data_IF_331038411880
#
_entry.id   IF_331038411880
#
_cell.length_a   1.000
_cell.length_b   1.000
_cell.length_c   1.000
_cell.angle_alpha   90.00
_cell.angle_beta   90.00
_cell.angle_gamma   90.00
#
_symmetry.space_group_name_H-M   'P 1'
#
loop_
_entity.id
_entity.type
_entity.pdbx_description
1 polymer ?
#
# COMPACT_ATOMS: atom_id res chain seq x y z
N UNK A 1 8.44 7.99 11.94
CA UNK A 1 8.91 9.48 12.46
C UNK A 1 10.59 9.82 12.54
N UNK A 2 10.52 10.57 11.66
CA UNK A 2 12.04 11.59 10.98
C UNK A 2 12.50 11.66 12.34
N UNK A 3 13.70 10.85 13.16
CA UNK A 3 14.35 11.35 14.23
C UNK A 3 15.50 11.84 13.61
N UNK A 4 15.63 13.01 14.10
CA UNK A 4 17.34 13.86 14.34
C UNK A 4 18.08 13.26 15.28
N UNK A 5 19.02 13.00 14.68
CA UNK A 5 20.32 12.74 15.58
C UNK A 5 20.87 13.77 15.56
N UNK A 6 22.09 14.00 16.95
CA UNK A 6 22.56 15.13 17.40
C UNK A 6 24.11 14.72 17.98
N UNK A 7 24.89 14.60 17.69
CA UNK A 7 26.12 14.10 17.84
C UNK A 7 27.02 15.39 18.60
N UNK A 8 27.99 14.89 19.32
CA UNK A 8 29.22 16.12 19.65
C UNK A 8 30.04 16.75 19.13
N UNK A 9 29.93 17.69 19.08
CA UNK A 9 30.59 19.02 18.16
C UNK A 9 32.12 18.51 18.70
N UNK A 10 33.09 18.21 19.42
CA UNK A 10 34.07 17.96 19.24
C UNK A 10 35.06 17.64 18.40
N UNK A 11 34.35 16.58 17.16
CA UNK A 11 35.33 16.49 16.26
C UNK A 11 35.39 17.57 15.20
N UNK A 12 34.50 18.65 15.28
CA UNK A 12 34.65 19.81 14.64
C UNK A 12 34.85 20.93 15.14
N UNK A 13 35.60 21.45 16.44
CA UNK A 13 36.19 22.13 16.61
C UNK A 13 37.46 22.14 16.16
N UNK A 14 38.40 23.24 16.22
CA UNK A 14 39.23 23.82 15.74
C UNK A 14 39.96 25.17 16.59
N UNK A 15 41.44 24.96 16.36
CA UNK A 15 42.91 25.43 17.19
C UNK A 15 42.22 24.97 18.30
N UNK A 16 42.43 26.38 19.40
CA UNK A 16 42.33 26.78 20.59
C UNK A 16 40.81 25.89 21.57
N UNK A 17 39.77 25.92 20.30
CA UNK A 17 38.28 25.44 21.13
C UNK A 17 38.08 23.89 21.23
N UNK A 18 39.55 23.09 20.70
CA UNK A 18 39.36 21.86 21.08
C UNK A 18 39.08 21.53 22.54
N UNK A 19 39.67 22.67 23.21
CA UNK A 19 40.07 22.36 24.77
C UNK A 19 38.54 23.05 25.24
N UNK A 20 37.24 23.97 24.69
CA UNK A 20 36.60 24.13 25.37
C UNK A 20 35.90 23.42 26.29
N UNK A 21 35.22 23.85 27.30
CA UNK A 21 34.46 23.44 28.30
C UNK A 21 33.14 23.18 27.91
N UNK A 22 32.46 22.26 28.39
CA UNK A 22 31.10 21.85 28.68
C UNK A 22 30.28 22.36 29.59
N UNK A 23 29.97 23.19 30.12
CA UNK A 23 28.62 23.64 30.97
C UNK A 23 27.15 22.69 30.76
N UNK A 24 26.54 22.12 32.06
CA UNK A 24 25.34 21.75 31.65
C UNK A 24 24.56 22.05 33.13
N UNK A 25 23.14 22.20 32.69
CA UNK A 25 22.44 22.36 34.27
C UNK A 25 21.19 21.17 34.22
N UNK A 26 20.59 21.14 35.16
CA UNK A 26 19.43 20.35 35.32
C UNK A 26 17.77 21.47 35.39
N UNK A 27 17.74 22.81 35.38
CA UNK A 27 16.77 23.79 35.07
C UNK A 27 16.51 23.15 34.16
N UNK A 28 14.75 23.33 33.85
CA UNK A 28 13.95 23.36 32.66
C UNK A 28 14.58 24.77 31.63
N UNK A 29 14.53 24.05 30.79
CA UNK A 29 14.43 25.39 29.40
C UNK A 29 13.50 25.73 29.10
N UNK A 30 12.84 27.07 28.90
CA UNK A 30 11.88 27.40 28.65
C UNK A 30 12.04 27.99 27.42
N UNK A 31 10.49 27.72 26.47
CA UNK A 31 10.25 28.07 24.60
C UNK A 31 11.35 27.27 23.62
N UNK A 32 11.80 25.60 24.63
CA UNK A 32 11.75 24.11 23.63
C UNK A 32 10.70 23.91 22.78
N UNK A 33 10.89 23.62 21.91
CA UNK A 33 10.14 22.00 21.35
C UNK A 33 8.89 23.25 20.87
N UNK A 34 9.23 24.61 20.26
CA UNK A 34 8.31 25.23 19.22
C UNK A 34 7.81 24.59 18.23
N UNK A 35 6.55 24.60 17.70
CA UNK A 35 5.94 24.42 16.32
C UNK A 35 6.82 25.76 15.25
N UNK A 36 7.16 25.31 13.98
CA UNK A 36 6.61 23.92 12.91
C UNK A 36 8.02 23.15 13.60
N UNK A 37 9.30 23.71 14.22
CA UNK A 37 10.53 23.18 14.24
C UNK A 37 11.25 22.48 16.19
N UNK A 38 10.47 21.33 16.36
CA UNK A 38 10.51 20.82 17.51
C UNK A 38 12.30 20.16 17.92
N UNK A 39 12.96 21.06 18.67
CA UNK A 39 14.02 20.98 18.97
C UNK A 39 14.12 20.53 20.97
N UNK A 40 14.69 19.27 21.05
CA UNK A 40 14.77 18.82 22.10
C UNK A 40 15.59 19.72 23.51
N UNK A 41 14.72 19.84 24.60
CA UNK A 41 15.23 20.50 25.41
C UNK A 41 16.01 20.27 25.75
N UNK A 42 17.24 18.64 25.90
CA UNK A 42 18.28 18.28 25.93
C UNK A 42 19.34 19.04 25.84
N UNK A 43 19.05 19.62 24.35
CA UNK A 43 19.66 19.65 23.45
C UNK A 43 20.52 21.34 24.09
N UNK A 44 19.61 22.08 24.72
CA UNK A 44 19.44 23.27 25.34
C UNK A 44 20.17 23.60 26.77
N UNK A 45 20.39 21.91 27.11
CA UNK A 45 20.87 21.87 28.79
C UNK A 45 22.39 21.55 28.83
N UNK A 46 22.66 21.72 27.71
CA UNK A 46 24.64 21.51 27.80
C UNK A 46 24.92 22.55 26.58
N UNK A 47 25.86 23.22 26.79
CA UNK A 47 26.85 24.52 26.26
C UNK A 47 27.83 24.03 26.10
N UNK A 48 28.83 24.80 24.99
CA UNK A 48 30.51 24.95 25.25
C UNK A 48 30.61 25.93 25.59
N UNK A 49 31.73 26.71 26.17
CA UNK A 49 32.48 27.90 26.82
C UNK A 49 33.74 27.78 26.39
N UNK A 50 34.26 28.49 25.95
CA UNK A 50 35.96 29.04 25.77
C UNK A 50 36.18 30.32 26.47
N UNK A 51 37.38 30.00 27.30
CA UNK A 51 37.89 31.60 27.49
C UNK A 51 38.58 31.93 25.82
N UNK A 52 38.01 33.09 25.50
CA UNK A 52 38.63 33.59 24.24
C UNK A 52 37.24 33.09 22.56
N UNK A 53 38.04 32.93 21.52
CA UNK A 53 36.97 32.72 20.58
C UNK A 53 37.11 31.56 20.34
N UNK A 54 35.39 30.69 20.07
CA UNK A 54 35.11 29.54 19.87
C UNK A 54 35.00 29.03 17.97
N UNK A 55 35.71 28.63 17.37
CA UNK A 55 36.36 28.14 16.31
C UNK A 55 35.45 26.75 16.30
N UNK A 56 34.71 26.24 14.98
CA UNK A 56 34.28 25.41 13.92
C UNK A 56 34.71 24.97 12.49
N UNK A 57 35.15 24.05 12.28
CA UNK A 57 35.72 23.90 11.07
C UNK A 57 34.27 22.74 10.10
N UNK A 58 33.82 22.87 9.63
CA UNK A 58 32.31 22.29 9.11
C UNK A 58 32.61 21.66 8.03
N UNK A 59 32.98 20.68 7.36
CA UNK A 59 33.10 20.14 6.32
C UNK A 59 31.93 19.80 5.22
N UNK A 60 32.02 20.09 4.25
CA UNK A 60 30.52 20.60 3.48
C UNK A 60 30.83 20.36 1.73
N UNK A 61 30.09 20.13 1.10
CA UNK A 61 29.85 20.20 -0.29
C UNK A 61 30.34 21.97 -0.69
N UNK A 62 30.95 22.14 -2.06
CA UNK A 62 31.76 23.59 -2.16
C UNK A 62 30.04 23.55 -3.45
N UNK A 63 30.18 24.58 -3.94
CA UNK A 63 29.11 25.41 -4.81
C UNK A 63 27.42 25.25 -4.48
N UNK A 64 27.47 25.07 -3.17
CA UNK A 64 25.87 24.74 -2.76
C UNK A 64 25.90 26.20 -1.29
N UNK A 65 24.47 26.84 -1.43
CA UNK A 65 23.90 27.45 -0.44
C UNK A 65 24.14 26.74 1.45
N UNK A 66 23.99 26.96 2.22
CA UNK A 66 24.23 26.28 3.46
C UNK A 66 23.23 27.17 4.39
N UNK A 67 21.99 26.76 4.94
CA UNK A 67 21.73 27.27 6.26
C UNK A 67 22.07 26.64 7.12
N UNK A 68 22.52 27.56 8.11
CA UNK A 68 23.06 27.15 9.43
C UNK A 68 22.55 27.71 10.62
N UNK A 69 21.78 26.71 11.59
CA UNK A 69 21.14 27.32 12.54
C UNK A 69 22.53 27.22 13.93
N UNK A 70 21.88 28.10 15.04
CA UNK A 70 22.87 27.74 16.12
C UNK A 70 21.60 28.33 17.48
N UNK A 71 21.96 27.10 18.12
CA UNK A 71 21.23 27.13 19.01
C UNK A 71 21.87 27.72 20.25
N UNK A 72 21.37 28.05 21.46
CA UNK A 72 21.33 29.31 22.33
C UNK A 72 20.74 28.60 23.21
N UNK A 73 21.23 28.56 24.32
CA UNK A 73 20.42 29.07 26.09
C UNK A 73 21.68 29.51 26.82
N UNK A 74 21.14 30.35 27.98
CA UNK A 74 22.44 31.28 28.90
C UNK A 74 21.84 30.59 29.75
N UNK A 75 22.69 29.09 30.39
CA UNK A 75 22.39 28.10 31.56
C UNK A 75 23.80 28.91 32.61
N UNK A 76 24.54 29.36 32.12
CA UNK A 76 25.11 29.94 33.29
C UNK A 76 24.98 31.09 33.84
N UNK A 77 24.42 30.56 35.28
CA UNK A 77 23.89 31.42 36.68
C UNK A 77 24.98 32.47 37.05
N UNK A 78 26.09 32.51 36.42
CA UNK A 78 26.65 33.85 36.64
C UNK A 78 26.14 34.78 36.34
N UNK A 79 25.86 34.40 34.82
CA UNK A 79 25.37 35.96 33.90
C UNK A 79 23.67 36.28 34.59
N UNK A 80 23.57 36.89 34.64
CA UNK A 80 22.61 37.35 35.63
C UNK A 80 21.44 39.14 34.53
N UNK A 81 22.05 39.62 34.02
CA UNK A 81 21.62 40.81 33.27
C UNK A 81 22.44 41.02 31.80
N UNK A 82 21.58 41.58 30.84
CA UNK A 82 21.94 41.80 29.84
C UNK A 82 23.41 42.53 29.83
N UNK A 83 24.28 42.27 28.56
CA UNK A 83 25.45 43.05 28.57
C UNK A 83 26.85 42.14 29.30
N UNK A 84 26.24 41.01 29.84
CA UNK A 84 27.61 40.59 30.62
C UNK A 84 28.56 39.64 29.66
N UNK A 85 27.26 38.65 28.95
CA UNK A 85 27.71 37.77 28.25
C UNK A 85 27.23 38.38 26.43
N UNK A 86 28.32 38.95 25.82
CA UNK A 86 28.10 39.29 24.03
C UNK A 86 29.08 38.84 23.45
N UNK A 87 28.91 38.91 22.41
CA UNK A 87 29.36 37.65 21.09
C UNK A 87 29.47 38.00 20.01
N UNK A 88 30.21 37.87 18.69
CA UNK A 88 29.63 38.46 17.51
C UNK A 88 29.61 37.00 16.86
N UNK A 89 28.72 36.67 16.16
CA UNK A 89 28.99 35.42 15.51
C UNK A 89 29.42 35.82 13.86
N UNK A 90 30.22 34.57 13.18
CA UNK A 90 30.79 34.89 12.28
C UNK A 90 30.63 33.69 11.41
N UNK A 91 30.52 33.65 10.15
CA UNK A 91 30.20 32.56 8.99
C UNK A 91 31.40 33.21 8.07
N UNK A 92 32.17 31.84 7.72
CA UNK A 92 33.40 32.84 6.91
C UNK A 92 33.96 33.83 7.33
N UNK A 93 34.12 34.29 8.05
CA UNK A 93 34.78 35.73 8.24
C UNK A 93 33.55 36.67 8.39
N UNK A 94 32.27 36.64 7.82
CA UNK A 94 31.61 37.78 8.02
C UNK A 94 30.94 37.46 9.17
N UNK A 95 30.93 39.13 9.84
CA UNK A 95 29.92 39.05 10.72
C UNK A 95 28.48 38.98 10.33
N UNK A 96 27.62 37.95 11.16
CA UNK A 96 26.84 37.52 10.96
C UNK A 96 25.56 38.70 11.71
N UNK A 97 25.70 38.36 13.26
CA UNK A 97 24.97 38.91 14.63
C UNK A 97 25.74 38.99 15.84
N UNK A 98 25.60 40.06 16.18
CA UNK A 98 25.75 40.44 17.52
C UNK A 98 24.88 39.52 18.72
N UNK A 99 24.81 38.85 19.64
CA UNK A 99 24.69 37.74 20.51
C UNK A 99 24.31 38.22 21.80
N UNK A 100 23.42 38.34 22.30
CA UNK A 100 23.07 38.62 24.00
C UNK A 100 22.17 37.99 24.35
N UNK A 101 22.47 36.45 24.61
CA UNK A 101 21.26 35.29 24.88
C UNK A 101 20.50 36.06 25.83
N UNK A 102 21.00 36.49 27.02
CA UNK A 102 20.34 36.68 28.37
C UNK A 102 19.16 38.16 28.35
N UNK A 103 20.00 39.25 27.32
CA UNK A 103 18.96 40.27 26.80
C UNK A 103 17.67 39.74 25.79
N UNK A 104 17.76 38.90 24.63
CA UNK A 104 17.03 38.58 23.57
C UNK A 104 15.50 37.79 24.62
N UNK A 105 16.45 36.51 25.48
CA UNK A 105 15.62 35.60 26.09
C UNK A 105 15.61 35.16 27.64
N UNK A 106 16.52 35.57 28.33
CA UNK A 106 16.75 35.43 29.77
C UNK A 106 17.29 34.58 30.37
N UNK A 107 17.44 33.58 31.32
CA UNK A 107 18.50 32.87 31.53
C UNK A 107 17.38 31.73 31.18
N UNK A 108 17.75 30.28 31.02
CA UNK A 108 17.34 28.90 30.76
C UNK A 108 16.16 28.88 29.56
N UNK A 109 16.21 29.42 28.48
CA UNK A 109 15.48 30.16 27.77
C UNK A 109 16.29 29.77 26.51
N UNK A 110 15.36 29.07 25.45
CA UNK A 110 16.29 28.63 23.92
C UNK A 110 15.53 30.08 23.24
N UNK A 111 17.13 30.08 22.68
CA UNK A 111 17.40 31.25 21.66
C UNK A 111 18.07 30.39 20.37
N UNK A 112 17.22 30.93 18.85
CA UNK A 112 17.79 30.31 17.76
C UNK A 112 18.20 31.43 17.37
N UNK A 113 19.22 31.56 16.37
CA UNK A 113 19.54 32.37 15.15
C UNK A 113 19.69 31.15 13.80
N UNK A 114 19.39 31.81 12.86
CA UNK A 114 19.65 31.03 11.53
C UNK A 114 20.25 32.14 10.27
N UNK A 115 21.42 31.76 9.31
CA UNK A 115 22.13 32.65 8.55
C UNK A 115 22.08 31.55 7.08
N UNK A 116 21.89 31.95 6.29
CA UNK A 116 22.17 31.38 5.05
C UNK A 116 23.68 31.85 4.13
N UNK A 117 24.46 30.97 4.24
CA UNK A 117 26.03 31.59 3.77
C UNK A 117 25.74 31.10 1.80
N UNK A 118 25.48 31.74 1.06
CA UNK A 118 25.67 31.63 -0.23
C UNK A 118 26.69 31.12 -1.04
N UNK A 119 26.79 30.24 -1.96
CA UNK A 119 27.77 30.39 -2.87
C UNK A 119 28.94 29.87 -2.51
N UNK A 120 28.84 28.88 -1.91
CA UNK A 120 29.98 28.73 -0.91
C UNK A 120 31.19 28.24 -1.82
N UNK A 121 32.26 28.59 -1.66
CA UNK A 121 33.47 28.44 -2.75
C UNK A 121 34.48 27.38 -2.46
N UNK A 122 34.22 27.13 -0.53
CA UNK A 122 35.36 25.77 -0.36
C UNK A 122 34.43 24.77 -0.05
N UNK A 123 35.17 23.72 0.79
CA UNK A 123 34.57 22.80 0.97
C UNK A 123 34.44 22.80 1.96
N UNK A 124 34.82 24.00 3.31
CA UNK A 124 35.13 24.29 4.59
C UNK A 124 33.46 25.35 5.00
N UNK A 125 33.35 24.90 5.72
CA UNK A 125 32.27 26.08 6.49
C UNK A 125 32.70 26.45 7.66
N UNK A 126 33.52 27.87 7.87
CA UNK A 126 34.52 28.07 9.29
C UNK A 126 33.05 29.01 9.84
N UNK A 127 33.22 28.72 11.22
CA UNK A 127 31.72 29.45 12.21
C UNK A 127 33.14 29.97 13.23
N UNK A 128 33.11 31.31 13.56
CA UNK A 128 33.59 31.17 15.24
C UNK A 128 32.40 32.31 15.93
N UNK A 129 32.98 32.06 16.73
CA UNK A 129 31.84 33.15 17.98
C UNK A 129 33.08 33.80 18.77
N UNK A 130 33.06 35.43 18.71
CA UNK A 130 34.15 35.91 18.98
C UNK A 130 33.82 37.21 20.00
N UNK A 131 34.38 36.59 21.41
CA UNK A 131 33.62 37.54 22.51
C UNK A 131 33.52 38.94 22.19
N UNK A 132 32.96 39.86 23.02
CA UNK A 132 33.02 41.05 23.42
C UNK A 132 32.79 41.36 24.94
N UNK A 133 32.29 40.62 25.40
CA UNK A 133 32.33 40.88 27.09
C UNK A 133 31.72 39.27 27.29
N UNK A 134 32.43 38.48 28.33
CA UNK A 134 32.56 37.19 28.70
C UNK A 134 32.79 36.57 27.79
N UNK A 135 32.74 34.94 27.70
CA UNK A 135 33.16 33.90 26.93
C UNK A 135 31.92 33.88 25.75
N UNK A 136 32.15 33.45 25.01
CA UNK A 136 31.04 32.99 23.88
C UNK A 136 30.24 31.74 24.51
N UNK A 137 29.01 31.18 23.94
CA UNK A 137 28.19 29.39 24.67
C UNK A 137 27.70 29.44 23.32
N UNK A 138 27.66 28.09 23.15
CA UNK A 138 26.35 27.55 21.89
C UNK A 138 26.38 26.47 22.77
N UNK A 139 24.70 26.20 22.67
CA UNK A 139 23.99 24.86 22.53
C UNK A 139 24.07 23.15 21.69
N UNK A 140 24.46 24.10 20.37
CA UNK A 140 24.12 23.62 19.25
C UNK A 140 24.45 24.08 17.74
N UNK A 141 24.59 23.29 17.08
CA UNK A 141 24.80 23.81 15.39
C UNK A 141 24.27 22.85 14.43
N UNK A 142 23.50 23.62 13.30
CA UNK A 142 23.36 22.69 12.40
C UNK A 142 23.41 23.44 10.82
N UNK A 143 23.57 22.30 9.93
CA UNK A 143 24.23 22.78 8.85
C UNK A 143 23.09 22.16 7.65
N UNK A 144 22.33 23.12 6.75
CA UNK A 144 21.86 21.96 6.05
C UNK A 144 22.38 22.81 4.49
N UNK A 145 22.66 21.63 3.57
CA UNK A 145 23.19 22.30 2.21
C UNK A 145 21.57 22.94 1.23
N UNK A 146 21.48 23.86 1.14
CA UNK A 146 20.05 23.96 0.49
C UNK A 146 20.39 23.67 -1.11
N UNK A 147 19.27 22.65 -1.55
CA UNK A 147 19.29 22.26 -2.69
C UNK A 147 18.13 23.22 -3.58
N UNK A 148 18.27 23.91 -4.68
CA UNK A 148 17.03 24.19 -5.74
C UNK A 148 15.50 23.77 -5.57
N UNK A 149 14.71 24.33 -4.93
CA UNK A 149 13.56 23.28 -4.98
C UNK A 149 13.30 23.07 -6.69
N UNK A 150 13.74 21.93 -6.91
CA UNK A 150 13.23 21.30 -8.24
C UNK A 150 11.53 21.21 -8.66
N UNK A 151 11.43 20.98 -8.99
CA UNK A 151 9.77 20.15 -9.93
C UNK A 151 9.85 18.93 -9.50
N UNK A 152 8.68 19.00 -8.55
CA UNK A 152 7.94 17.15 -8.21
C UNK A 152 7.73 16.69 -8.74
N UNK A 153 7.85 15.08 -8.67
CA UNK A 153 6.82 14.79 -9.84
C UNK A 153 5.44 14.26 -9.23
N UNK A 154 5.05 14.43 -10.70
CA UNK A 154 3.17 14.48 -9.95
C UNK A 154 2.49 13.83 -9.57
N UNK A 155 1.88 13.78 -8.20
CA UNK A 155 1.49 13.12 -7.68
C UNK A 155 0.75 11.95 -7.63
N UNK A 156 -0.03 11.45 -8.89
CA UNK A 156 -0.58 10.57 -9.16
C UNK A 156 0.49 9.93 -9.44
N UNK A 157 1.47 9.99 -10.47
CA UNK A 157 2.13 8.74 -10.76
C UNK A 157 3.51 8.59 -9.76
N UNK A 158 3.57 9.42 -8.58
CA UNK A 158 4.60 8.45 -7.42
C UNK A 158 3.49 8.06 -6.54
N UNK A 159 2.70 7.78 -6.49
CA UNK A 159 1.25 6.52 -6.17
C UNK A 159 1.51 5.44 -6.72
N UNK A 160 1.47 5.45 -8.02
CA UNK A 160 1.77 4.71 -9.22
C UNK A 160 3.83 4.02 -9.11
N UNK A 161 4.39 4.54 -8.65
CA UNK A 161 5.95 4.55 -8.98
C UNK A 161 6.03 3.66 -7.07
N UNK A 162 5.06 4.19 -6.26
CA UNK A 162 5.68 3.27 -5.11
C UNK A 162 5.01 2.04 -5.01
N UNK A 163 3.45 2.11 -5.83
CA UNK A 163 3.27 0.98 -5.91
C UNK A 163 3.83 -0.07 -6.81
N UNK A 164 4.04 0.37 -7.94
CA UNK A 164 5.81 -0.84 -8.61
C UNK A 164 6.76 -1.34 -8.03
N UNK A 165 7.25 -0.23 -7.18
CA UNK A 165 8.58 -0.59 -6.06
C UNK A 165 8.04 -1.76 -5.21
N UNK A 166 7.07 -1.50 -4.79
CA UNK A 166 6.39 -2.51 -3.90
C UNK A 166 5.91 -4.31 -4.53
N UNK A 167 5.76 -3.74 -5.59
CA UNK A 167 4.99 -4.72 -6.44
C UNK A 167 5.94 -5.59 -7.49
N UNK A 168 6.80 -4.82 -7.83
CA UNK A 168 8.35 -5.54 -8.93
C UNK A 168 9.06 -5.75 -7.68
N UNK A 169 9.52 -5.86 -6.67
CA UNK A 169 10.03 -6.43 -5.18
C UNK A 169 11.43 -5.71 -5.48
N UNK A 170 11.70 -3.93 -6.15
CA UNK A 170 12.97 -3.70 -6.27
C UNK A 170 13.88 -3.42 -5.18
N UNK A 171 15.20 -3.51 -5.31
CA UNK A 171 15.51 -3.67 -4.03
C UNK A 171 16.03 -2.60 -3.66
N UNK A 172 16.82 -2.10 -2.65
CA UNK A 172 16.79 -0.54 -2.27
C UNK A 172 18.19 -0.20 -2.71
N UNK A 173 19.17 -1.45 -3.46
CA UNK A 173 20.72 -1.00 -3.89
C UNK A 173 20.18 -0.03 -5.48
N UNK A 174 18.90 -0.10 -5.87
CA UNK A 174 18.86 0.10 -7.18
C UNK A 174 18.13 1.85 -6.69
N UNK A 175 18.30 2.39 -5.58
CA UNK A 175 18.11 3.95 -5.22
C UNK A 175 16.47 3.91 -5.28
N UNK A 176 15.53 3.18 -5.56
CA UNK A 176 13.99 4.01 -5.72
C UNK A 176 13.89 4.72 -4.20
N UNK A 177 13.91 5.65 -3.86
CA UNK A 177 14.30 6.09 -2.88
C UNK A 177 13.61 7.84 -2.89
N UNK A 178 12.37 8.37 -2.07
CA UNK A 178 12.04 9.60 -2.10
C UNK A 178 11.45 10.11 -3.51
N UNK A 179 11.72 11.00 -4.19
CA UNK A 179 10.73 11.81 -5.19
C UNK A 179 11.16 10.73 -6.34
N UNK A 180 10.21 10.02 -7.39
CA UNK A 180 11.39 9.63 -8.38
C UNK A 180 11.77 10.44 -9.17
N UNK A 181 11.86 11.86 -9.72
CA UNK A 181 11.77 12.43 -10.88
C UNK A 181 13.28 13.52 -10.14
N UNK A 182 13.23 13.57 -9.17
CA UNK A 182 13.57 14.78 -7.96
C UNK A 182 14.81 14.67 -7.30
N UNK A 183 15.62 15.24 -7.14
CA UNK A 183 16.41 16.15 -8.61
C UNK A 183 16.95 16.08 -9.32
N UNK A 184 16.36 16.53 -10.46
CA UNK A 184 16.67 16.40 -11.77
C UNK A 184 18.31 16.50 -12.02
N UNK A 185 19.33 16.86 -11.07
CA UNK A 185 20.74 17.60 -11.28
C UNK A 185 21.27 16.16 -10.92
N UNK A 186 20.55 15.21 -9.66
CA UNK A 186 21.76 14.04 -9.35
C UNK A 186 20.58 12.84 -8.98
N UNK A 187 20.15 11.87 -10.01
CA UNK A 187 19.67 10.86 -9.49
C UNK A 187 18.37 10.83 -9.96
N UNK A 188 17.32 10.76 -10.83
CA UNK A 188 16.18 9.90 -10.80
C UNK A 188 16.60 8.20 -10.59
N UNK A 189 15.03 7.93 -10.00
CA UNK A 189 15.90 6.15 -9.61
C UNK A 189 15.72 5.74 -10.67
N UNK A 190 16.96 4.49 -10.35
CA UNK A 190 17.41 4.13 -11.69
C UNK A 190 16.49 3.06 -12.46
N UNK A 191 16.71 3.65 -13.91
CA UNK A 191 15.98 2.98 -14.81
C UNK A 191 14.73 3.79 -15.20
N UNK A 192 14.41 5.33 -14.49
CA UNK A 192 13.13 5.90 -14.67
C UNK A 192 13.83 7.01 -15.61
N UNK A 193 13.20 7.59 -16.59
CA UNK A 193 13.36 8.65 -17.17
C UNK A 193 12.28 9.61 -17.40
N UNK A 194 12.36 10.96 -16.71
CA UNK A 194 11.38 12.05 -16.60
C UNK A 194 11.36 13.23 -17.53
N UNK A 195 10.61 13.71 -17.81
CA UNK A 195 10.53 15.24 -18.61
C UNK A 195 9.77 16.12 -17.45
N UNK A 196 10.13 17.32 -17.79
CA UNK A 196 8.49 18.35 -17.56
C UNK A 196 7.32 18.19 -18.01
N UNK A 197 6.38 18.29 -17.76
CA UNK A 197 5.05 18.56 -18.00
C UNK A 197 4.79 19.42 -19.00
N UNK A 198 3.48 19.32 -19.73
CA UNK A 198 3.58 20.42 -20.79
C UNK A 198 3.11 22.07 -20.71
N UNK A 199 2.95 21.65 -18.89
CA UNK A 199 2.58 23.04 -18.07
C UNK A 199 3.78 23.74 -17.59
N UNK A 200 4.66 22.92 -17.27
CA UNK A 200 6.04 23.17 -16.36
C UNK A 200 6.07 23.37 -14.93
N UNK A 201 4.69 22.28 -14.55
CA UNK A 201 4.40 22.89 -12.88
C UNK A 201 4.62 21.23 -12.24
N UNK A 202 5.37 20.41 -12.76
CA UNK A 202 5.87 18.77 -12.29
C UNK A 202 6.38 17.88 -13.28
N UNK A 203 7.07 17.16 -13.08
CA UNK A 203 7.89 16.12 -13.98
C UNK A 203 6.54 15.06 -13.61
N UNK A 204 7.19 14.25 -15.22
CA UNK A 204 6.22 13.17 -15.58
C UNK A 204 7.75 12.13 -16.11
N UNK A 205 6.96 10.83 -15.15
CA UNK A 205 7.59 9.23 -15.90
C UNK A 205 6.96 9.14 -17.57
N UNK A 206 8.33 9.21 -18.12
CA UNK A 206 8.29 8.82 -19.58
C UNK A 206 8.86 7.46 -19.94
N UNK A 207 9.44 6.88 -19.09
CA UNK A 207 10.15 5.47 -19.33
C UNK A 207 10.52 4.79 -18.27
N UNK A 208 10.29 3.69 -18.22
CA UNK A 208 10.81 2.52 -17.09
C UNK A 208 11.80 1.91 -18.04
N UNK A 209 13.07 1.68 -17.32
CA UNK A 209 14.13 0.70 -18.23
C UNK A 209 14.40 -0.43 -17.28
N UNK A 210 13.80 -1.34 -16.49
CA UNK A 210 14.48 -2.46 -15.85
C UNK A 210 14.72 -3.90 -16.62
N UNK A 211 15.04 -3.89 -17.53
CA UNK A 211 15.26 -5.09 -18.34
C UNK A 211 16.55 -5.94 -17.46
N UNK A 212 16.53 -7.32 -17.89
CA UNK A 212 17.79 -7.71 -17.19
C UNK A 212 18.28 -7.68 -15.91
N UNK A 213 17.51 -7.24 -14.93
CA UNK A 213 17.78 -6.62 -13.40
C UNK A 213 17.54 -8.38 -12.49
N UNK A 214 16.73 -8.94 -13.06
CA UNK A 214 16.70 -10.12 -11.77
C UNK A 214 15.63 -9.71 -10.77
N UNK A 215 14.45 -8.96 -11.52
CA UNK A 215 13.36 -8.60 -10.46
C UNK A 215 12.60 -9.78 -10.56
N UNK A 216 11.43 -9.56 -9.74
CA UNK A 216 10.80 -10.60 -9.11
C UNK A 216 8.88 -9.78 -8.86
N UNK A 217 7.68 -10.40 -8.91
CA UNK A 217 7.00 -9.99 -8.32
C UNK A 217 5.77 -9.77 -9.54
N UNK A 218 4.79 -8.70 -9.58
CA UNK A 218 3.90 -8.65 -10.26
C UNK A 218 3.90 -7.07 -11.03
N UNK A 219 3.00 -6.69 -11.90
CA UNK A 219 2.92 -5.64 -12.67
C UNK A 219 1.69 -5.14 -12.04
N UNK A 220 1.76 -4.33 -11.12
CA UNK A 220 0.48 -3.49 -10.42
C UNK A 220 -0.61 -2.70 -11.16
N UNK A 221 -1.42 -2.80 -11.08
CA UNK A 221 -3.17 -1.85 -12.07
C UNK A 221 -2.26 -0.54 -12.11
N UNK A 222 -1.75 0.45 -10.91
CA UNK A 222 -1.48 1.49 -10.79
C UNK A 222 -0.67 2.07 -11.21
N UNK A 223 0.08 0.97 -12.04
CA UNK A 223 0.82 1.55 -13.65
C UNK A 223 0.08 2.33 -13.97
N UNK A 224 -1.41 2.48 -14.42
CA UNK A 224 -2.23 3.41 -15.18
C UNK A 224 -2.68 4.40 -15.13
N UNK A 225 -1.83 5.14 -13.69
CA UNK A 225 -1.62 6.50 -13.59
C UNK A 225 -0.10 6.97 -13.91
N UNK A 226 0.47 6.08 -14.64
CA UNK A 226 1.36 6.83 -15.47
C UNK A 226 1.36 6.99 -16.66
N UNK A 227 0.16 8.08 -16.96
CA UNK A 227 -0.42 8.47 -17.68
C UNK A 227 0.73 9.06 -19.20
N UNK A 228 2.00 9.38 -18.82
CA UNK A 228 3.04 9.78 -19.99
C UNK A 228 3.71 8.94 -20.45
N UNK A 229 3.62 7.30 -20.39
CA UNK A 229 4.65 6.24 -20.07
C UNK A 229 4.43 6.49 -21.24
N UNK A 230 5.51 6.43 -22.49
CA UNK A 230 5.91 5.96 -23.28
C UNK A 230 6.49 4.87 -24.12
N UNK A 231 7.35 4.64 -22.93
CA UNK A 231 8.65 3.16 -22.84
C UNK A 231 8.26 2.25 -21.77
N UNK A 232 8.27 1.24 -21.93
CA UNK A 232 8.59 0.20 -20.60
C UNK A 232 8.96 -0.85 -21.08
N UNK A 233 10.36 -1.08 -20.66
CA UNK A 233 11.13 -2.16 -20.33
C UNK A 233 11.25 -3.08 -19.42
N UNK A 234 10.72 -4.17 -19.23
CA UNK A 234 11.32 -4.93 -17.95
C UNK A 234 11.38 -6.25 -18.80
N UNK A 235 11.65 -6.55 -19.47
CA UNK A 235 12.39 -7.74 -20.48
C UNK A 235 13.28 -8.52 -19.38
N UNK A 236 13.12 -9.93 -19.32
CA UNK A 236 14.43 -10.78 -19.04
C UNK A 236 14.51 -10.75 -17.00
N UNK A 237 13.11 -10.54 -16.99
CA UNK A 237 13.31 -10.65 -14.98
C UNK A 237 11.76 -11.67 -15.29
N UNK A 238 11.83 -12.11 -13.80
CA UNK A 238 11.08 -13.34 -13.47
C UNK A 238 9.36 -12.75 -12.44
N UNK A 239 9.25 -12.01 -13.62
CA UNK A 239 7.75 -11.13 -13.28
C UNK A 239 6.31 -12.64 -13.43
N UNK A 240 5.58 -12.28 -12.91
CA UNK A 240 4.79 -13.78 -13.01
C UNK A 240 3.17 -12.71 -12.86
N UNK A 241 2.34 -13.43 -13.09
CA UNK A 241 0.93 -12.85 -12.79
C UNK A 241 0.01 -12.56 -14.72
N UNK A 242 -1.10 -11.32 -14.18
CA UNK A 242 -1.19 -11.22 -15.85
C UNK A 242 -0.67 -9.96 -15.93
N UNK A 243 -1.00 -9.63 -16.62
CA UNK A 243 -0.31 -8.10 -17.44
C UNK A 243 -1.74 -7.22 -17.43
N UNK A 244 -1.83 -6.64 -16.46
CA UNK A 244 -2.93 -5.78 -16.07
C UNK A 244 -3.72 -5.06 -17.38
N UNK A 245 -5.09 -5.04 -16.91
CA UNK A 245 -5.87 -4.37 -18.35
C UNK A 245 -5.32 -2.53 -18.36
N UNK A 246 -5.37 -2.31 -16.99
CA UNK A 246 -5.17 -0.76 -16.60
C UNK A 246 -3.75 -0.53 -17.33
N UNK A 247 -3.03 -1.04 -17.95
CA UNK A 247 -1.85 -0.77 -19.03
C UNK A 247 -1.74 -0.33 -19.96
N UNK A 248 -3.06 -0.80 -20.83
CA UNK A 248 -3.39 0.38 -22.15
C UNK A 248 -4.07 1.52 -21.49
N UNK A 249 -4.11 2.43 -20.52
CA UNK A 249 -4.53 3.39 -20.26
C UNK A 249 -3.23 4.53 -20.31
N UNK A 250 -1.96 4.13 -20.82
CA UNK A 250 -0.67 5.03 -21.08
C UNK A 250 -0.31 4.62 -22.69
N UNK A 251 0.05 5.76 -22.96
CA UNK A 251 0.29 6.17 -24.46
C UNK A 251 1.64 5.77 -24.90
N UNK A 252 2.07 4.39 -24.48
CA UNK A 252 2.80 3.24 -24.98
C UNK A 252 3.44 3.19 -26.43
N UNK A 253 4.56 3.64 -26.55
CA UNK A 253 5.37 2.85 -28.24
C UNK A 253 6.06 2.20 -28.00
N UNK A 254 6.58 1.50 -26.99
CA UNK A 254 8.19 0.51 -26.99
C UNK A 254 7.21 -0.27 -25.02
N UNK A 255 6.85 -1.59 -25.73
CA UNK A 255 6.65 -2.53 -24.84
C UNK A 255 7.25 -3.83 -24.42
N UNK A 256 8.57 -4.00 -23.79
CA UNK A 256 9.29 -5.39 -23.90
C UNK A 256 9.04 -5.73 -22.55
N UNK A 257 8.32 -7.13 -22.65
CA UNK A 257 8.04 -7.65 -21.25
C UNK A 257 8.38 -9.30 -21.85
N UNK A 258 9.28 -9.41 -22.64
CA UNK A 258 9.83 -11.01 -22.77
C UNK A 258 10.70 -11.49 -22.12
N UNK A 259 10.85 -12.70 -22.38
CA UNK A 259 11.49 -13.63 -21.51
C UNK A 259 11.20 -13.47 -19.71
N UNK A 260 10.16 -13.08 -19.24
CA UNK A 260 9.43 -13.40 -17.83
C UNK A 260 8.49 -14.80 -17.69
N UNK A 261 7.73 -14.88 -16.38
CA UNK A 261 7.26 -15.90 -16.65
C UNK A 261 5.45 -15.24 -16.15
N UNK A 262 5.10 -14.15 -16.61
CA UNK A 262 4.00 -13.64 -16.96
C UNK A 262 2.76 -14.62 -17.95
N UNK A 263 1.27 -14.46 -17.11
CA UNK A 263 0.77 -15.79 -18.14
C UNK A 263 -0.69 -14.90 -18.13
N UNK A 264 -2.00 -15.79 -18.74
CA UNK A 264 -3.25 -15.36 -18.75
C UNK A 264 -3.41 -14.53 -20.06
N UNK A 265 -4.64 -13.72 -20.02
CA UNK A 265 -4.57 -13.47 -21.62
C UNK A 265 -4.17 -11.94 -21.65
N UNK A 266 -3.21 -11.58 -22.74
CA UNK A 266 -2.76 -10.33 -23.28
C UNK A 266 -4.20 -9.26 -23.20
N UNK A 267 -4.41 -7.82 -22.73
CA UNK A 267 -5.39 -7.17 -23.13
C UNK A 267 -5.54 -6.58 -24.76
N UNK A 268 -6.45 -6.67 -25.20
CA UNK A 268 -6.40 -6.30 -27.02
C UNK A 268 -5.87 -5.28 -27.31
N UNK A 269 -6.06 -4.14 -26.24
CA UNK A 269 -5.51 -2.39 -26.70
C UNK A 269 -4.46 -2.58 -26.08
N UNK A 270 -3.41 -3.27 -25.54
CA UNK A 270 -1.82 -3.87 -25.34
C UNK A 270 -1.35 -4.04 -26.72
N UNK A 271 -1.80 -4.66 -26.88
CA UNK A 271 -1.41 -5.33 -28.61
C UNK A 271 -1.59 -4.01 -29.30
N UNK A 272 -2.58 -3.36 -29.57
CA UNK A 272 -2.83 -2.21 -30.46
C UNK A 272 -1.74 -1.64 -30.33
N UNK A 273 -0.59 -1.29 -29.43
CA UNK A 273 0.59 -0.57 -29.79
C UNK A 273 0.99 -0.91 -30.73
N UNK A 274 1.55 -2.55 -31.29
CA UNK A 274 2.58 -2.69 -32.26
C UNK A 274 1.36 -2.47 -33.91
N UNK A 275 0.27 -2.47 -33.59
CA UNK A 275 -0.51 -1.88 -34.81
C UNK A 275 -0.44 -0.74 -35.33
N UNK A 276 -0.24 0.44 -34.45
CA UNK A 276 -0.09 1.98 -34.44
C UNK A 276 1.11 2.40 -34.76
N UNK A 277 2.12 1.35 -34.92
CA UNK A 277 3.24 1.87 -35.46
C UNK A 277 4.39 1.24 -34.12
N UNK A 278 4.09 1.21 -32.85
CA UNK A 278 5.02 1.32 -31.96
C UNK A 278 5.58 -0.33 -32.10
N UNK A 279 6.24 -1.12 -30.87
CA UNK A 279 6.85 -2.26 -30.82
C UNK A 279 6.47 -2.61 -29.35
N UNK A 280 5.92 -4.19 -29.70
CA UNK A 280 5.49 -4.83 -28.29
C UNK A 280 6.29 -6.31 -28.30
N UNK A 281 6.87 -6.75 -27.50
CA UNK A 281 7.39 -7.90 -27.52
C UNK A 281 6.98 -8.37 -26.21
N UNK A 282 6.15 -9.72 -26.24
CA UNK A 282 6.03 -10.53 -25.62
C UNK A 282 6.50 -11.68 -25.16
N UNK A 283 7.46 -12.16 -26.08
CA UNK A 283 8.25 -13.48 -26.48
C UNK A 283 8.59 -13.77 -24.87
N UNK A 284 8.71 -15.59 -25.08
CA UNK A 284 9.57 -16.07 -23.72
C UNK A 284 8.73 -16.47 -22.78
N UNK A 285 7.09 -15.26 -22.70
CA UNK A 285 6.41 -16.08 -21.63
C UNK A 285 5.10 -16.84 -21.94
N UNK A 286 5.64 -17.95 -21.65
CA UNK A 286 4.67 -19.52 -21.89
C UNK A 286 3.56 -19.61 -21.47
N UNK A 287 3.05 -18.67 -20.21
CA UNK A 287 1.73 -18.81 -20.08
C UNK A 287 0.97 -18.10 -20.57
N UNK A 288 1.31 -16.65 -21.20
CA UNK A 288 0.30 -15.78 -22.15
C UNK A 288 -0.47 -16.30 -23.55
N UNK A 289 -1.63 -15.63 -23.42
CA UNK A 289 -2.45 -16.23 -24.36
C UNK A 289 -3.93 -15.13 -25.15
N UNK A 290 -3.90 -15.38 -26.50
CA UNK A 290 -5.01 -14.42 -26.66
C UNK A 290 -4.61 -13.39 -27.54
N UNK A 291 -3.39 -13.04 -28.31
CA UNK A 291 -3.09 -12.68 -28.88
C UNK A 291 -1.81 -12.80 -30.38
N UNK A 292 -1.93 -12.65 -31.28
CA UNK A 292 -0.75 -13.52 -32.21
C UNK A 292 0.49 -12.31 -31.67
N UNK A 293 1.40 -13.54 -32.29
CA UNK A 293 1.71 -14.79 -32.37
C UNK A 293 1.72 -16.23 -31.23
N UNK A 294 0.83 -15.53 -30.30
CA UNK A 294 0.47 -16.42 -28.28
C UNK A 294 -0.78 -17.23 -28.95
N UNK A 295 -0.46 -18.59 -28.87
CA UNK A 295 -2.04 -19.44 -28.84
C UNK A 295 -3.26 -18.91 -27.98
N UNK A 296 -3.98 -19.32 -28.76
CA UNK A 296 -5.41 -19.18 -28.37
C UNK A 296 -5.60 -19.53 -26.68
N UNK A 297 -6.28 -18.72 -26.11
CA UNK A 297 -6.62 -18.81 -24.54
C UNK A 297 -7.38 -20.01 -24.09
N UNK A 298 -7.08 -21.08 -23.16
CA UNK A 298 -7.93 -21.96 -23.26
C UNK A 298 -9.61 -21.83 -22.79
N UNK A 299 -10.70 -22.37 -23.35
CA UNK A 299 -11.61 -22.36 -23.16
C UNK A 299 -12.42 -21.89 -21.78
N UNK A 300 -11.58 -22.10 -20.90
CA UNK A 300 -11.82 -22.18 -19.55
C UNK A 300 -11.82 -20.80 -18.85
N UNK A 301 -10.92 -19.96 -19.05
CA UNK A 301 -10.64 -19.04 -18.37
C UNK A 301 -11.52 -17.40 -18.96
N UNK A 302 -12.41 -17.17 -18.90
CA UNK A 302 -12.72 -15.94 -19.02
C UNK A 302 -13.21 -15.17 -17.96
N UNK A 303 -12.48 -14.04 -17.24
CA UNK A 303 -12.55 -13.38 -16.14
C UNK A 303 -12.46 -14.16 -14.94
N UNK A 304 -11.89 -15.44 -14.57
CA UNK A 304 -11.75 -15.57 -13.27
C UNK A 304 -12.88 -16.77 -13.27
N UNK A 305 -13.62 -16.96 -14.00
CA UNK A 305 -14.74 -17.81 -13.64
C UNK A 305 -15.10 -18.46 -14.41
N UNK A 306 -15.81 -19.66 -15.11
CA UNK A 306 -15.94 -20.80 -15.61
C UNK A 306 -17.46 -20.13 -16.64
N UNK A 307 -16.89 -20.60 -17.95
CA UNK A 307 -17.54 -20.04 -19.27
C UNK A 307 -19.04 -20.62 -19.09
N UNK A 308 -20.04 -20.20 -19.99
CA UNK A 308 -21.11 -20.19 -19.84
C UNK A 308 -21.48 -21.89 -20.59
N UNK A 309 -20.50 -22.28 -21.55
CA UNK A 309 -20.40 -23.54 -22.28
C UNK A 309 -19.38 -24.45 -21.15
N UNK A 310 -18.66 -24.00 -20.25
CA UNK A 310 -18.25 -24.74 -19.19
C UNK A 310 -19.27 -25.16 -18.34
N UNK A 311 -20.13 -24.32 -17.79
CA UNK A 311 -20.80 -24.59 -16.67
C UNK A 311 -21.87 -25.98 -16.95
N UNK A 312 -22.37 -25.71 -18.69
CA UNK A 312 -23.10 -27.07 -19.43
C UNK A 312 -22.18 -28.07 -19.26
N UNK A 313 -21.16 -27.59 -19.81
CA UNK A 313 -20.08 -29.04 -19.83
C UNK A 313 -19.90 -29.88 -18.48
N UNK A 314 -19.74 -29.00 -17.51
CA UNK A 314 -19.76 -29.73 -16.13
C UNK A 314 -20.78 -30.13 -15.74
N UNK A 315 -22.20 -29.34 -16.25
CA UNK A 315 -23.62 -29.61 -15.52
C UNK A 315 -24.04 -31.53 -16.27
N UNK A 316 -23.65 -31.28 -17.76
CA UNK A 316 -23.51 -32.73 -18.10
C UNK A 316 -22.86 -33.66 -17.94
N UNK A 317 -21.80 -33.43 -17.42
CA UNK A 317 -21.13 -34.47 -17.06
C UNK A 317 -21.31 -35.04 -15.05
N UNK A 318 -22.13 -34.21 -14.71
CA UNK A 318 -22.59 -34.47 -13.34
C UNK A 318 -23.65 -35.15 -13.32
N UNK A 319 -24.42 -34.51 -14.54
CA UNK A 319 -25.72 -35.40 -14.92
C UNK A 319 -25.62 -36.77 -15.19
N UNK A 320 -24.35 -37.08 -16.05
CA UNK A 320 -24.19 -38.31 -16.44
C UNK A 320 -23.45 -39.30 -15.61
N UNK A 321 -23.07 -38.67 -15.01
CA UNK A 321 -22.14 -39.62 -13.37
C UNK A 321 -23.40 -39.67 -12.82
N UNK A 322 -24.83 -39.38 -12.15
CA UNK A 322 -25.85 -39.27 -11.19
C UNK A 322 -26.82 -40.48 -12.44
N UNK A 323 -26.74 -40.53 -13.74
CA UNK A 323 -27.51 -41.31 -14.31
C UNK A 323 -27.00 -42.56 -14.00
N UNK A 324 -25.74 -42.47 -14.43
CA UNK A 324 -24.92 -44.18 -14.57
C UNK A 324 -24.98 -44.49 -13.14
N UNK A 325 -24.94 -43.38 -12.04
CA UNK A 325 -25.09 -44.13 -10.47
C UNK A 325 -26.33 -44.93 -9.99
N UNK A 326 -27.51 -43.90 -10.62
CA UNK A 326 -28.92 -44.77 -10.74
C UNK A 326 -29.19 -45.79 -11.17
N UNK A 327 -28.25 -46.03 -12.68
CA UNK A 327 -28.53 -47.16 -13.08
C UNK A 327 -28.08 -48.28 -12.75
N UNK A 328 -26.26 -47.97 -11.89
CA UNK A 328 -25.88 -48.88 -10.97
C UNK A 328 -26.89 -49.45 -9.72
N UNK A 329 -27.22 -48.49 -8.98
CA UNK A 329 -28.34 -48.92 -8.28
C UNK A 329 -29.36 -49.70 -8.33
N UNK A 330 -30.00 -49.31 -9.68
CA UNK A 330 -31.38 -49.80 -10.24
C UNK A 330 -30.94 -51.38 -10.56
N UNK A 331 -29.60 -51.92 -11.09
CA UNK A 331 -29.17 -52.75 -11.64
C UNK A 331 -28.83 -54.03 -10.21
N UNK A 332 -28.21 -53.19 -8.86
CA UNK A 332 -27.87 -53.72 -7.85
C UNK A 332 -29.38 -54.50 -6.83
N UNK A 333 -30.18 -53.57 -7.31
CA UNK A 333 -32.01 -53.86 -6.59
C UNK A 333 -32.30 -54.52 -7.77
N UNK A 334 -32.44 -54.57 -8.76
CA UNK A 334 -32.96 -55.89 -9.45
C UNK A 334 -32.47 -57.45 -9.81
N UNK A 335 -30.81 -57.08 -9.52
CA UNK A 335 -30.23 -58.53 -9.52
C UNK A 335 -30.26 -58.57 -7.90
N UNK A 336 -30.19 -58.25 -7.08
CA UNK A 336 -30.33 -58.87 -6.02
C UNK A 336 -31.62 -59.30 -5.68
N UNK A 337 -32.68 -58.51 -5.78
CA UNK A 337 -33.96 -58.93 -6.07
C UNK A 337 -34.76 -59.99 -6.63
N UNK A 338 -33.82 -61.05 -6.84
CA UNK A 338 -34.49 -62.65 -7.70
C UNK A 338 -33.93 -63.87 -6.51
N UNK A 339 -34.07 -63.52 -5.03
CA UNK A 339 -34.55 -64.61 -3.84
C UNK A 339 -35.27 -63.93 -3.45
N UNK A 340 -36.61 -64.47 -2.66
CA UNK A 340 -37.76 -64.50 -2.02
C UNK A 340 -37.77 -63.30 -1.13
N UNK A 341 -39.00 -62.42 -1.20
CA UNK A 341 -39.95 -61.76 -0.46
C UNK A 341 -41.76 -61.98 -0.67
N UNK A 342 -41.85 -63.40 -0.42
CA UNK A 342 -43.28 -63.93 -0.26
C UNK A 342 -44.21 -62.60 0.50
N UNK A 343 -44.99 -61.82 -0.15
CA UNK A 343 -46.04 -61.07 0.41
C UNK A 343 -47.26 -61.38 0.70
N UNK A 344 -46.86 -61.95 1.73
CA UNK A 344 -47.97 -62.21 2.74
C UNK A 344 -48.93 -61.04 3.48
N UNK A 345 -50.41 -61.03 3.02
CA UNK A 345 -51.12 -59.98 3.00
C UNK A 345 -51.25 -59.25 3.98
N UNK A 346 -51.03 -57.89 4.73
CA UNK A 346 -51.26 -57.41 6.19
C UNK A 346 -52.99 -57.24 6.39
N UNK A 347 -52.78 -58.10 7.82
CA UNK A 347 -53.94 -58.56 8.92
C UNK A 347 -54.77 -57.36 8.86
N UNK A 348 -54.39 -55.75 8.94
CA UNK A 348 -55.09 -54.68 9.07
C UNK A 348 -55.95 -54.52 7.47
N UNK A 349 -55.94 -55.06 7.09
CA UNK A 349 -56.88 -54.88 5.86
C UNK A 349 -57.97 -55.62 5.99
N UNK A 350 -57.89 -57.14 6.86
CA UNK A 350 -58.93 -57.83 6.82
C UNK A 350 -60.17 -57.37 7.85
N UNK A 351 -59.05 -56.72 9.06
CA UNK A 351 -59.88 -55.91 10.12
C UNK A 351 -60.57 -54.69 9.54
N UNK A 352 -60.41 -54.18 8.69
CA UNK A 352 -61.16 -52.71 8.61
C UNK A 352 -62.44 -53.49 7.40
N UNK A 353 -62.28 -54.67 6.53
CA UNK A 353 -63.11 -54.96 5.74
C UNK A 353 -64.64 -55.86 7.12
N UNK A 354 -63.51 -56.44 7.92
CA UNK A 354 -64.17 -57.28 9.21
C UNK A 354 -65.56 -56.26 9.91
N UNK A 355 -64.61 -55.25 10.29
CA UNK A 355 -65.46 -53.43 11.16
C UNK A 355 -66.56 -53.19 9.66
N UNK A 356 -66.56 -52.73 8.22
CA UNK A 356 -67.28 -52.52 7.83
C UNK A 356 -68.57 -53.55 7.42
N UNK A 357 -67.90 -54.99 7.37
CA UNK A 357 -69.37 -55.95 7.50
C UNK A 357 -70.37 -56.01 8.40
N UNK A 358 -69.56 -55.80 9.72
CA UNK A 358 -70.48 -55.49 11.38
C UNK A 358 -71.26 -54.57 11.30
N UNK A 359 -70.86 -53.44 10.71
CA UNK A 359 -71.76 -52.04 11.08
C UNK A 359 -72.94 -52.35 9.94
N UNK A 360 -72.55 -52.74 8.61
CA UNK A 360 -73.70 -52.80 7.48
C UNK A 360 -74.93 -53.87 8.60
N UNK A 361 -74.38 -55.47 8.71
CA UNK A 361 -75.35 -55.99 9.50
C UNK A 361 -76.09 -55.59 10.41
N UNK A 362 -75.44 -54.22 11.64
CA UNK A 362 -76.46 -54.16 12.56
C UNK A 362 -77.26 -52.90 12.08
N UNK A 363 -77.03 -52.53 10.91
CA UNK A 363 -77.84 -51.23 10.21
C UNK A 363 -79.23 -52.25 9.72
N UNK A 364 -79.08 -53.18 8.94
CA UNK A 364 -79.65 -54.07 8.42
C UNK A 364 -80.68 -54.65 9.65
N UNK A 365 -80.15 -54.96 10.54
CA UNK A 365 -81.31 -55.51 12.03
C UNK A 365 -82.09 -54.55 12.55
N UNK A 366 -81.59 -53.05 12.59
CA UNK A 366 -82.11 -51.91 13.14
C UNK A 366 -83.16 -51.84 12.58
N UNK A 367 -82.90 -52.19 10.78
CA UNK A 367 -83.82 -51.28 9.64
C UNK A 367 -84.94 -52.39 9.91
N UNK A 368 -85.04 -53.75 10.31
CA UNK A 368 -86.16 -54.71 10.56
C UNK A 368 -86.59 -54.91 11.85
N UNK A 369 -86.26 -54.67 12.49
CA UNK A 369 -86.48 -54.19 13.98
C UNK A 369 -87.44 -53.36 14.36
N UNK A 370 -87.16 -51.56 13.49
CA UNK A 370 -88.31 -50.87 13.10
C UNK A 370 -89.22 -51.23 12.12
N UNK A 371 -89.50 -52.34 11.01
CA UNK A 371 -89.97 -52.63 10.39
C UNK A 371 -90.87 -53.40 10.67
N UNK A 372 -90.45 -54.14 11.83
CA UNK A 372 -91.59 -55.29 12.88
C UNK A 372 -92.09 -54.55 13.85
N UNK A 373 -91.77 -53.79 14.40
CA UNK A 373 -92.79 -53.20 15.01
C UNK A 373 -93.53 -52.32 14.60
N UNK A 374 -93.70 -52.02 13.40
CA UNK A 374 -94.94 -51.01 12.57
C UNK A 374 -95.97 -52.07 11.95
N UNK A 375 -95.93 -53.77 12.58
CA UNK A 375 -96.34 -54.06 11.71
C UNK A 375 -97.36 -55.20 12.61
N UNK A 376 -97.67 -54.32 14.03
CA UNK A 376 -98.35 -55.11 15.27
C UNK A 376 -99.06 -54.66 15.62
N UNK A 377 -99.56 -52.99 15.31
CA UNK A 377 -100.68 -52.33 15.55
C UNK A 377 -101.37 -51.71 14.30
N UNK A 378 -102.75 -52.28 14.36
CA UNK A 378 -104.06 -52.01 14.12
C UNK A 378 -104.98 -52.84 14.04
N UNK A 379 -105.84 -52.27 14.70
CA UNK A 379 -107.50 -53.78 14.85
C UNK A 379 -108.29 -53.46 13.64
N UNK A 380 -109.07 -54.42 13.44
CA UNK A 380 -110.10 -54.57 12.14
C UNK A 380 -111.58 -53.51 12.14
N UNK A 381 -111.93 -52.74 11.28
CA UNK A 381 -113.28 -53.18 11.36
C UNK A 381 -114.00 -53.06 9.73
N UNK A 382 -114.92 -53.45 9.61
CA UNK A 382 -115.50 -53.69 8.18
C UNK A 382 -115.78 -52.55 7.15
N UNK A 383 -116.20 -53.29 5.71
CA UNK A 383 -116.79 -52.27 5.03
C UNK A 383 -118.53 -51.89 5.08
N UNK A 384 -119.15 -50.82 4.54
CA UNK A 384 -120.28 -50.35 3.97
C UNK A 384 -120.26 -50.11 2.60
N UNK A 385 -121.48 -50.58 1.56
CA UNK A 385 -120.98 -50.48 0.33
C UNK A 385 -122.27 -48.98 -0.45
N UNK A 386 -121.80 -48.74 -1.43
CA UNK A 386 -122.86 -48.28 -2.62
C UNK A 386 -122.14 -48.64 -3.95
#
# INVERSE_FOLDING_TARGET
AFGRSWQSDSDYRAGKSESAKVITTKEKINGTEKAPNYFPMKLYQSAVTIEGRLEYELPVDAKLDYLVWFHFAEIDSTVKKAGERVFDVLVNDKNVSRVDIFKEVGSFAAYSLNYTEKNLSSSVLNVKLSPVAGAPLICGLENYAMVPADLATVPEQVVAMKALKDSLCVPDRMGWNGDPCAPTDWDAWEGVTCHTNKNGTGLVITQIELGSQGLKGYISEQISLLSNLINLDLSDNQFSGSIPESLTSSNLQLVRLNNNLLEGRVPEELYSVGVHGGTIDLSGNKGLCGVPPLPDCPLFWENGRLSKGGKIAIGLSCFLFVAVLLLVIYLFCIRRGRNDYDFGLPSDLISLAAKRNRYQRQKSLMLLEMESQHAKGLPSVPLNPH
#
